data_IF_404134379534
#
_entry.id   IF_404134379534
#
_cell.length_a   1.000
_cell.length_b   1.000
_cell.length_c   1.000
_cell.angle_alpha   90.00
_cell.angle_beta   90.00
_cell.angle_gamma   90.00
#
_symmetry.space_group_name_H-M   'P 1'
#
loop_
_entity.id
_entity.type
_entity.pdbx_description
1 polymer ?
#
# COMPACT_ATOMS: atom_id res chain seq x y z
N UNK A 1 -13.49 13.57 39.09
CA UNK A 1 -13.57 11.89 39.08
C UNK A 1 -14.40 10.53 38.52
N UNK A 2 -14.37 10.01 37.22
CA UNK A 2 -13.52 10.24 35.97
C UNK A 2 -14.62 9.69 34.83
N UNK A 3 -14.86 10.44 33.96
CA UNK A 3 -16.02 10.09 33.33
C UNK A 3 -15.19 10.60 31.41
N UNK A 4 -13.56 10.97 31.88
CA UNK A 4 -12.86 11.36 30.24
C UNK A 4 -12.38 10.05 30.72
N UNK A 5 -12.17 9.11 28.92
CA UNK A 5 -11.41 8.19 28.78
C UNK A 5 -11.65 7.58 27.55
N UNK A 6 -12.83 6.92 27.80
CA UNK A 6 -12.69 5.79 26.77
C UNK A 6 -13.72 6.02 24.94
N UNK A 7 -14.27 6.83 24.78
CA UNK A 7 -14.45 7.81 23.69
C UNK A 7 -13.16 8.31 22.72
N UNK A 8 -12.21 8.84 23.36
CA UNK A 8 -10.82 9.14 22.77
C UNK A 8 -9.61 8.08 22.61
N UNK A 9 -9.57 7.11 23.48
CA UNK A 9 -8.89 5.69 23.04
C UNK A 9 -8.98 5.28 21.84
N UNK A 10 -10.63 4.94 21.75
CA UNK A 10 -10.91 4.36 20.65
C UNK A 10 -11.16 5.17 18.96
N UNK A 11 -10.86 6.48 19.34
CA UNK A 11 -10.89 7.38 18.22
C UNK A 11 -9.39 7.97 18.01
N UNK A 12 -8.60 7.53 18.83
CA UNK A 12 -7.02 7.63 18.63
C UNK A 12 -6.50 6.38 17.88
N UNK A 13 -6.80 5.12 18.47
CA UNK A 13 -7.00 3.68 17.48
C UNK A 13 -7.01 3.91 16.24
N UNK A 14 -8.53 4.72 15.60
CA UNK A 14 -8.72 4.36 14.16
C UNK A 14 -8.04 5.54 13.94
N UNK A 15 -7.65 6.65 14.63
CA UNK A 15 -6.59 7.10 13.82
C UNK A 15 -5.24 6.90 13.53
N UNK A 16 -4.45 5.86 14.06
CA UNK A 16 -3.63 4.80 13.57
C UNK A 16 -3.58 3.88 12.90
N UNK A 17 -4.84 3.07 12.62
CA UNK A 17 -5.48 1.89 12.39
C UNK A 17 -4.24 2.02 10.71
N UNK A 18 -4.71 3.00 9.92
CA UNK A 18 -3.64 2.66 8.26
C UNK A 18 -2.25 2.47 8.74
N UNK A 19 -1.77 2.74 9.28
CA UNK A 19 -0.08 2.77 10.01
C UNK A 19 -0.21 1.28 10.66
N UNK A 20 -0.33 1.21 11.43
CA UNK A 20 -0.89 -0.30 12.11
C UNK A 20 -1.20 -1.40 10.91
N UNK A 21 -2.31 -0.90 9.80
CA UNK A 21 -2.55 -1.98 9.07
C UNK A 21 -1.32 -2.36 7.97
N UNK A 22 -0.66 -1.57 7.84
CA UNK A 22 1.24 -1.35 6.87
C UNK A 22 1.62 -2.42 7.20
N UNK A 23 1.94 -2.32 8.75
CA UNK A 23 2.98 -2.85 9.55
C UNK A 23 2.24 -4.06 9.80
N UNK A 24 1.34 -4.96 10.15
CA UNK A 24 0.45 -5.83 10.05
C UNK A 24 0.54 -6.44 8.68
N UNK A 25 0.37 -5.63 7.93
CA UNK A 25 0.96 -6.32 5.82
C UNK A 25 2.31 -6.18 6.10
N UNK A 26 3.43 -5.99 5.98
CA UNK A 26 4.14 -5.91 6.24
C UNK A 26 5.18 -7.38 6.24
N UNK A 27 4.82 -7.79 7.60
CA UNK A 27 4.90 -8.70 8.79
C UNK A 27 4.36 -10.15 8.20
N UNK A 28 3.04 -9.92 7.46
CA UNK A 28 2.56 -11.17 7.26
C UNK A 28 2.29 -10.72 5.82
N UNK A 29 3.38 -12.10 5.14
CA UNK A 29 3.11 -12.54 3.63
C UNK A 29 1.85 -12.45 3.32
N UNK A 30 1.24 -11.57 2.24
CA UNK A 30 0.07 -11.38 1.44
C UNK A 30 0.18 -13.14 -0.29
N UNK A 31 0.95 -13.91 1.06
CA UNK A 31 0.77 -15.23 0.36
C UNK A 31 0.30 -16.05 0.48
N UNK A 32 -0.86 -16.26 -0.40
CA UNK A 32 -1.12 -17.83 -0.31
C UNK A 32 -1.38 -19.38 -0.22
N UNK A 33 0.07 -19.42 -1.32
CA UNK A 33 1.15 -20.54 -1.55
C UNK A 33 0.92 -21.48 -0.42
N UNK A 34 1.13 -20.72 1.34
CA UNK A 34 0.66 -22.04 1.84
C UNK A 34 -0.89 -22.79 1.56
N UNK A 35 -1.64 -22.73 0.86
CA UNK A 35 -3.60 -23.38 0.69
C UNK A 35 -2.79 -23.64 -0.59
N UNK A 36 -1.81 -24.07 -1.36
CA UNK A 36 -1.23 -25.02 -2.72
C UNK A 36 -2.02 -23.96 -4.09
N UNK A 37 -1.88 -22.47 -3.72
CA UNK A 37 -2.50 -21.87 -5.05
C UNK A 37 -1.43 -21.23 -5.31
N UNK A 38 -0.72 -21.91 -6.20
CA UNK A 38 0.72 -21.35 -6.44
C UNK A 38 1.38 -19.75 -7.00
N UNK A 39 -0.13 -19.67 -7.17
CA UNK A 39 -0.02 -18.17 -8.05
C UNK A 39 -0.52 -17.23 -7.11
N UNK A 40 -1.43 -17.08 -6.75
CA UNK A 40 -2.50 -16.50 -5.76
C UNK A 40 -1.77 -15.69 -5.08
N UNK A 41 -0.98 -14.53 -4.99
CA UNK A 41 -0.35 -13.54 -4.28
C UNK A 41 -1.03 -12.16 -4.91
N UNK A 42 -0.75 -11.27 -3.49
CA UNK A 42 -1.14 -9.56 -4.00
C UNK A 42 -0.02 -8.73 -3.08
N UNK A 43 -0.07 -7.40 -3.76
CA UNK A 43 1.08 -6.78 -3.01
C UNK A 43 -0.04 -5.85 -1.57
N UNK A 44 -0.34 -6.27 -1.26
CA UNK A 44 -1.79 -5.36 -0.24
C UNK A 44 -0.85 -4.00 0.49
N UNK A 45 0.53 -3.89 1.00
CA UNK A 45 0.95 -2.51 0.98
C UNK A 45 0.81 -1.60 0.04
N UNK A 46 1.33 -2.15 -1.05
CA UNK A 46 0.74 -1.06 -2.35
C UNK A 46 -0.33 -0.97 -2.43
N UNK A 47 -1.23 -1.39 -2.23
CA UNK A 47 -2.70 -0.88 -2.66
C UNK A 47 -2.66 0.40 -1.15
N UNK A 48 -2.87 -0.02 -0.09
CA UNK A 48 -3.00 0.79 1.16
C UNK A 48 -1.72 2.08 1.39
N UNK A 49 -0.53 2.05 0.90
CA UNK A 49 0.28 2.94 0.34
C UNK A 49 -0.10 4.02 -0.37
N UNK A 50 -0.54 3.31 -1.88
CA UNK A 50 -1.14 4.35 -2.47
C UNK A 50 -2.31 5.24 -2.38
N UNK A 51 -3.39 4.65 -1.70
CA UNK A 51 -4.61 5.09 -1.51
C UNK A 51 -4.83 6.03 -0.62
N UNK A 52 -4.29 5.69 0.81
CA UNK A 52 -3.93 6.68 1.84
C UNK A 52 -2.79 7.61 1.91
N UNK A 53 -1.33 7.81 0.40
CA UNK A 53 -1.05 8.82 0.61
C UNK A 53 -1.20 9.91 -0.50
N UNK A 54 -2.61 9.03 -1.20
CA UNK A 54 -3.30 9.86 -2.85
C UNK A 54 -4.45 10.68 -1.32
N UNK A 55 -5.16 10.47 -0.66
CA UNK A 55 -6.41 10.67 -0.14
C UNK A 55 -5.80 11.57 1.33
N UNK A 56 -5.47 11.17 2.32
CA UNK A 56 -4.90 11.59 3.65
C UNK A 56 -3.11 11.28 3.89
N UNK A 57 -2.10 12.14 2.98
CA UNK A 57 -1.03 11.74 3.39
C UNK A 57 -0.53 11.82 5.05
N UNK A 58 -0.77 12.45 5.47
CA UNK A 58 -0.53 13.20 6.70
C UNK A 58 -0.74 11.95 8.22
N UNK A 59 -1.11 11.26 7.57
CA UNK A 59 -1.59 10.02 8.59
C UNK A 59 -0.44 8.60 8.32
N UNK A 60 0.15 8.51 7.47
CA UNK A 60 1.08 7.20 6.71
C UNK A 60 2.52 7.86 6.76
N UNK A 61 2.85 8.89 6.72
CA UNK A 61 3.97 9.29 7.03
C UNK A 61 5.57 9.00 6.58
N UNK A 62 5.73 9.60 5.14
CA UNK A 62 6.77 9.18 4.94
C UNK A 62 7.49 8.17 5.10
N UNK A 63 8.08 8.67 6.51
CA UNK A 63 9.10 7.89 7.64
C UNK A 63 8.87 6.76 7.88
N UNK A 64 7.58 6.72 8.51
CA UNK A 64 7.14 5.37 8.71
C UNK A 64 7.00 4.39 7.32
N UNK A 65 6.29 4.47 6.16
CA UNK A 65 6.66 4.24 4.96
C UNK A 65 7.62 3.42 5.04
N UNK A 66 8.98 4.34 4.66
CA UNK A 66 10.45 3.70 4.68
C UNK A 66 10.83 2.79 5.39
N UNK A 67 10.86 2.68 6.58
CA UNK A 67 10.92 2.06 7.89
C UNK A 67 10.40 0.22 7.42
N UNK A 68 8.67 0.66 7.37
CA UNK A 68 8.07 -0.39 6.80
C UNK A 68 8.85 -1.62 5.54
N UNK A 69 9.12 -0.56 4.68
CA UNK A 69 9.67 -1.08 3.65
C UNK A 69 11.06 -1.82 4.19
N UNK A 70 11.60 -1.62 4.91
CA UNK A 70 13.01 -2.18 5.58
C UNK A 70 12.55 -3.81 6.16
N UNK A 71 11.54 -3.46 6.68
CA UNK A 71 10.60 -4.80 7.56
C UNK A 71 10.42 -5.56 6.64
N UNK A 72 9.73 -5.18 5.45
CA UNK A 72 9.31 -5.88 4.14
C UNK A 72 10.65 -7.04 3.80
N UNK A 73 11.86 -5.99 3.58
CA UNK A 73 12.90 -6.57 3.29
C UNK A 73 13.26 -7.90 3.87
N UNK A 74 13.47 -7.95 5.22
CA UNK A 74 13.90 -8.84 6.26
C UNK A 74 12.72 -9.79 6.18
N UNK A 75 11.25 -9.85 5.52
CA UNK A 75 10.64 -10.85 5.85
C UNK A 75 10.53 -11.70 4.86
N UNK A 76 10.52 -10.87 3.51
CA UNK A 76 10.33 -11.73 2.52
C UNK A 76 12.00 -12.10 1.68
N UNK A 77 13.10 -11.54 2.46
CA UNK A 77 14.33 -11.98 1.92
C UNK A 77 14.73 -11.31 1.14
N UNK A 78 14.29 -10.12 0.52
CA UNK A 78 14.58 -9.40 -0.75
C UNK A 78 16.24 -8.31 -0.20
N UNK A 79 16.66 -7.80 -0.98
CA UNK A 79 17.92 -6.59 -0.44
C UNK A 79 17.03 -5.49 -0.15
N UNK A 80 18.43 -5.63 1.19
CA UNK A 80 17.46 -4.34 2.09
C UNK A 80 17.34 -2.97 1.38
N UNK A 81 16.13 -2.14 1.53
CA UNK A 81 16.05 -0.74 0.76
C UNK A 81 15.17 -1.08 -0.12
N UNK A 82 15.14 -1.81 -0.86
CA UNK A 82 14.03 -2.47 -1.98
C UNK A 82 12.41 -1.92 -1.96
N UNK A 83 12.31 -2.60 -1.01
CA UNK A 83 10.59 -2.72 -0.77
C UNK A 83 10.29 -1.32 0.15
N UNK A 84 11.56 -0.56 0.50
CA UNK A 84 11.51 0.96 1.06
C UNK A 84 11.59 1.73 -0.62
N UNK A 85 12.40 1.31 -1.27
CA UNK A 85 12.26 2.26 -2.44
C UNK A 85 11.23 2.42 -2.84
N UNK A 86 10.80 1.04 -3.63
CA UNK A 86 9.28 1.15 -4.08
C UNK A 86 8.26 1.71 -3.37
N UNK A 87 8.13 1.48 -2.48
CA UNK A 87 7.06 2.00 -1.53
C UNK A 87 6.67 3.71 -1.54
N UNK A 88 8.68 4.41 -1.31
CA UNK A 88 8.49 5.31 -1.46
C UNK A 88 8.10 6.32 -2.84
N UNK A 89 8.00 5.53 -3.94
CA UNK A 89 7.99 5.78 -5.19
C UNK A 89 6.51 5.71 -5.59
N UNK A 90 5.83 4.58 -5.30
CA UNK A 90 4.49 4.83 -4.91
C UNK A 90 3.89 5.84 -3.99
N UNK A 91 4.33 5.99 -3.12
CA UNK A 91 3.86 7.89 -2.52
C UNK A 91 3.94 9.15 -2.95
N UNK A 92 5.18 8.80 -3.87
CA UNK A 92 5.88 9.85 -5.12
C UNK A 92 4.85 9.93 -6.35
N UNK A 93 4.04 8.99 -6.52
CA UNK A 93 3.46 8.85 -7.89
C UNK A 93 1.64 8.97 -7.34
N UNK A 94 1.74 8.98 -6.37
CA UNK A 94 0.35 9.73 -5.26
C UNK A 94 0.36 10.76 -4.91
N UNK A 95 1.06 11.12 -4.43
CA UNK A 95 1.26 12.97 -4.51
C UNK A 95 1.18 13.66 -5.63
N UNK A 96 1.81 13.44 -6.63
CA UNK A 96 1.87 13.77 -8.42
C UNK A 96 0.41 13.42 -8.43
N UNK A 97 -0.47 12.67 -8.67
CA UNK A 97 -1.90 12.42 -8.80
C UNK A 97 -2.56 13.36 -7.78
N UNK A 98 -2.87 13.50 -7.00
CA UNK A 98 -3.15 14.85 -6.00
C UNK A 98 -3.34 16.17 -6.21
N UNK A 99 -1.79 16.48 -6.33
CA UNK A 99 -1.60 17.85 -7.42
C UNK A 99 -2.25 17.89 -8.28
N UNK A 100 -2.25 16.82 -9.77
CA UNK A 100 -3.42 16.96 -10.91
C UNK A 100 -4.70 16.69 -10.85
N UNK A 101 -5.25 15.95 -9.68
CA UNK A 101 -6.33 15.78 -9.50
C UNK A 101 -7.27 16.39 -8.73
N UNK A 102 -8.04 17.42 -9.51
CA UNK A 102 -9.19 19.03 -8.52
C UNK A 102 -9.94 18.37 -8.17
N UNK A 103 -10.83 17.27 -8.78
CA UNK A 103 -12.01 15.91 -8.35
C UNK A 103 -11.67 14.85 -8.55
N UNK A 104 -11.94 14.02 -7.26
CA UNK A 104 -11.00 12.90 -6.61
C UNK A 104 -12.13 11.91 -7.03
N UNK A 105 -11.99 10.53 -8.13
CA UNK A 105 -12.75 9.83 -9.14
C UNK A 105 -12.29 8.39 -8.70
N UNK A 106 -12.78 7.42 -8.18
CA UNK A 106 -12.10 6.14 -7.82
C UNK A 106 -11.67 5.45 -9.25
N UNK A 107 -12.08 5.50 -10.31
CA UNK A 107 -11.62 5.41 -11.66
C UNK A 107 -10.48 6.10 -12.51
N UNK A 108 -10.44 7.42 -12.11
CA UNK A 108 -9.32 7.52 -12.63
C UNK A 108 -7.93 7.39 -11.33
N UNK A 109 -8.22 7.31 -10.02
CA UNK A 109 -7.05 6.75 -9.04
C UNK A 109 -7.05 5.32 -9.47
N UNK A 110 -7.53 4.43 -9.98
CA UNK A 110 -7.69 3.04 -10.17
C UNK A 110 -7.13 3.19 -11.55
N UNK A 111 -7.36 3.57 -12.66
CA UNK A 111 -6.25 3.42 -13.80
C UNK A 111 -4.86 4.04 -13.22
N UNK A 112 -4.61 5.11 -12.81
CA UNK A 112 -3.34 5.80 -12.51
C UNK A 112 -2.47 4.59 -11.57
N UNK A 113 -3.21 4.16 -10.45
CA UNK A 113 -2.78 2.99 -10.04
C UNK A 113 -2.04 1.62 -10.44
N UNK A 114 -2.73 1.13 -11.78
CA UNK A 114 -2.05 0.33 -12.31
C UNK A 114 -0.99 0.54 -13.16
N UNK A 115 -1.06 2.04 -13.72
CA UNK A 115 0.12 2.90 -14.03
C UNK A 115 1.76 2.70 -13.19
N UNK A 116 1.35 3.50 -11.92
CA UNK A 116 2.24 3.09 -10.66
C UNK A 116 2.59 1.95 -10.64
N UNK A 117 1.86 0.66 -10.19
CA UNK A 117 2.50 -0.62 -9.74
C UNK A 117 3.38 -1.07 -11.08
N UNK A 118 2.73 -1.31 -12.13
CA UNK A 118 3.36 -1.54 -13.64
C UNK A 118 5.19 -0.84 -13.64
N UNK A 119 5.05 0.40 -13.07
CA UNK A 119 6.12 1.57 -13.68
C UNK A 119 7.33 0.85 -12.42
N UNK A 120 6.70 0.55 -10.97
CA UNK A 120 7.37 0.36 -9.71
C UNK A 120 8.39 -1.36 -9.73
N UNK A 121 7.03 -1.91 -10.30
CA UNK A 121 7.96 -3.57 -10.32
C UNK A 121 8.98 -3.67 -11.65
N UNK A 122 8.92 -2.78 -12.62
CA UNK A 122 9.27 -2.82 -13.68
C UNK A 122 10.91 -2.24 -13.60
N UNK A 123 11.18 -1.17 -12.78
CA UNK A 123 12.37 -0.86 -12.34
C UNK A 123 12.63 -1.92 -10.89
N UNK A 124 11.85 -2.63 -10.23
CA UNK A 124 12.50 -3.37 -9.02
C UNK A 124 13.13 -4.70 -9.82
N UNK A 125 12.46 -5.15 -10.62
CA UNK A 125 12.56 -6.12 -11.70
C UNK A 125 13.88 -5.89 -12.25
N UNK A 126 14.27 -4.39 -12.78
CA UNK A 126 15.70 -4.09 -13.40
C UNK A 126 16.92 -3.86 -12.51
N UNK A 127 16.29 -4.09 -10.98
CA UNK A 127 16.80 -3.92 -10.25
C UNK A 127 17.92 -4.67 -9.41
N UNK A 128 16.80 -6.00 -9.47
CA UNK A 128 17.02 -7.24 -8.95
C UNK A 128 18.00 -8.32 -10.08
N UNK A 129 17.49 -8.12 -11.48
CA UNK A 129 18.46 -8.38 -12.78
C UNK A 129 19.81 -8.20 -12.53
N UNK A 130 20.03 -6.94 -12.59
CA UNK A 130 20.75 -6.11 -13.03
C UNK A 130 22.34 -6.05 -11.72
N UNK A 131 21.84 -5.66 -10.52
CA UNK A 131 22.36 -5.26 -9.15
C UNK A 131 22.88 -6.68 -8.50
N UNK A 132 21.31 -7.57 -8.49
CA UNK A 132 21.49 -8.61 -7.47
C UNK A 132 22.03 -10.11 -8.16
N UNK A 133 21.36 -10.43 -9.48
CA UNK A 133 21.61 -11.78 -10.08
C UNK A 133 20.04 -12.55 -10.14
N UNK A 134 19.81 -11.26 -9.56
CA UNK A 134 18.43 -12.37 -8.75
C UNK A 134 17.20 -12.94 -9.97
N UNK A 135 17.15 -13.91 -10.62
CA UNK A 135 15.97 -14.29 -11.68
C UNK A 135 14.49 -14.52 -11.12
N UNK A 136 13.81 -13.05 -11.03
CA UNK A 136 12.26 -13.37 -10.81
C UNK A 136 11.61 -14.16 -12.21
N UNK A 137 10.29 -14.97 -11.68
CA UNK A 137 9.45 -15.69 -12.11
C UNK A 137 8.16 -14.43 -12.73
N UNK A 138 8.34 -14.58 -13.81
CA UNK A 138 8.04 -13.08 -15.31
C UNK A 138 6.37 -13.61 -15.05
N UNK A 139 5.99 -15.07 -15.04
CA UNK A 139 4.54 -15.35 -14.27
C UNK A 139 3.78 -14.66 -13.44
N UNK A 140 4.50 -15.13 -11.96
CA UNK A 140 4.34 -14.68 -10.56
C UNK A 140 4.05 -13.08 -10.70
N UNK A 141 4.88 -12.44 -11.20
CA UNK A 141 5.26 -10.89 -11.21
C UNK A 141 4.01 -10.53 -11.45
N UNK A 142 3.70 -11.30 -12.93
CA UNK A 142 2.11 -10.75 -13.48
C UNK A 142 1.06 -10.87 -12.84
N UNK A 143 0.89 -12.12 -12.49
CA UNK A 143 -0.56 -12.36 -12.12
C UNK A 143 -0.73 -11.81 -10.66
N UNK A 144 0.75 -11.64 -9.71
CA UNK A 144 0.54 -10.33 -8.92
C UNK A 144 -0.21 -9.29 -9.09
N UNK A 145 0.64 -8.28 -9.99
CA UNK A 145 0.58 -7.59 -10.60
C UNK A 145 -1.04 -7.24 -11.05
N UNK A 146 -1.56 -8.36 -11.96
CA UNK A 146 -3.17 -8.06 -11.98
C UNK A 146 -3.94 -8.59 -10.75
N UNK A 147 -3.76 -9.10 -9.82
CA UNK A 147 -3.94 -9.28 -8.67
C UNK A 147 -4.73 -8.11 -8.07
N UNK A 148 -3.23 -7.51 -7.70
CA UNK A 148 -3.26 -6.05 -6.69
C UNK A 148 -3.89 -5.50 -7.74
N UNK A 149 -3.91 -5.32 -8.50
CA UNK A 149 -4.82 -3.97 -9.44
C UNK A 149 -6.04 -4.30 -9.37
N UNK A 150 -6.96 -5.40 -9.35
CA UNK A 150 -8.22 -5.63 -9.14
C UNK A 150 -8.75 -5.31 -7.63
N UNK A 151 -7.73 -5.94 -7.12
CA UNK A 151 -7.86 -5.78 -5.26
C UNK A 151 -8.28 -4.37 -4.70
N UNK A 152 -7.30 -3.53 -5.40
CA UNK A 152 -7.22 -2.10 -5.50
C UNK A 152 -8.92 -1.69 -5.40
N UNK A 153 -9.57 -2.08 -6.59
CA UNK A 153 -10.80 -0.99 -6.29
C UNK A 153 -12.07 -1.61 -4.98
N UNK A 154 -11.71 -3.00 -4.62
CA UNK A 154 -12.45 -3.65 -3.25
C UNK A 154 -11.67 -3.20 -2.01
N UNK A 155 -10.57 -2.79 -1.77
CA UNK A 155 -9.57 -2.10 -0.85
C UNK A 155 -10.22 -0.78 -0.97
N UNK A 156 -10.11 0.22 -1.69
CA UNK A 156 -10.82 1.74 -1.57
C UNK A 156 -11.73 1.57 -1.37
N UNK A 157 -13.05 0.94 -2.18
CA UNK A 157 -14.33 1.07 -1.39
C UNK A 157 -14.11 0.91 -0.01
N UNK A 158 -13.55 -0.15 0.77
CA UNK A 158 -13.27 -0.59 1.82
C UNK A 158 -12.98 0.73 2.94
N UNK A 159 -11.54 1.10 2.02
CA UNK A 159 -11.51 2.40 3.13
C UNK A 159 -12.04 3.53 2.59
N UNK A 160 -12.70 3.49 1.80
CA UNK A 160 -13.69 4.89 1.72
C UNK A 160 -14.85 5.26 2.73
N UNK A 161 -15.78 3.87 2.81
CA UNK A 161 -16.16 3.44 4.08
C UNK A 161 -15.86 3.59 5.27
N UNK A 162 -14.80 3.42 5.50
CA UNK A 162 -13.52 3.24 6.72
C UNK A 162 -13.20 4.84 7.20
N UNK A 163 -13.22 5.40 5.84
CA UNK A 163 -12.95 7.33 6.14
C UNK A 163 -13.98 8.20 6.84
N UNK A 164 -15.53 7.51 6.18
CA UNK A 164 -16.44 8.12 6.03
C UNK A 164 -16.87 7.95 7.66
N UNK A 165 -16.71 7.07 8.03
CA UNK A 165 -16.91 6.13 9.43
C UNK A 165 -16.41 7.15 10.47
N UNK A 166 -14.96 7.03 10.35
CA UNK A 166 -14.01 7.47 11.16
C UNK A 166 -13.32 9.15 10.98
N UNK A 167 -13.71 10.10 10.37
CA UNK A 167 -13.41 11.53 9.72
C UNK A 167 -14.90 11.83 9.79
N UNK A 168 -15.85 11.55 9.38
CA UNK A 168 -17.26 11.97 8.92
C UNK A 168 -17.25 12.12 7.68
N UNK A 169 -18.29 12.14 7.31
CA UNK A 169 -18.45 13.56 6.01
C UNK A 169 -17.75 14.54 5.95
N UNK A 170 -16.16 14.79 5.23
CA UNK A 170 -15.82 16.05 4.62
C UNK A 170 -15.87 15.93 3.44
N UNK A 171 -17.50 16.49 3.38
CA UNK A 171 -17.93 17.65 2.13
C UNK A 171 -16.44 18.10 1.27
N UNK A 172 -16.21 16.98 0.39
CA UNK A 172 -15.28 17.73 -1.04
C UNK A 172 -16.74 16.95 -2.06
#
# INVERSE_FOLDING_TARGET
MTEFTNKNIFRVLYLYLPIILLFISVLNEFDFNYMNFKYFSFNFPYILIFYWSLKKPDYLGYGLIFISGLFNDVVIGTPIGLSSFSYLLICGFAAYLRYITLRPSLTKDWIFFLVTIIFVNSINFLILEIFFTIKMDLVYLSINIILTFLFYIIFANIFDIYQKVVFGKTND
#
